data_IF_866711580635
#
_entry.id   IF_866711580635
#
_cell.length_a   1.000
_cell.length_b   1.000
_cell.length_c   1.000
_cell.angle_alpha   90.00
_cell.angle_beta   90.00
_cell.angle_gamma   90.00
#
_symmetry.space_group_name_H-M   'P 1'
#
loop_
_entity.id
_entity.type
_entity.pdbx_description
1 polymer ?
#
# COMPACT_ATOMS: atom_id res chain seq x y z
N UNK A 1 -17.30 -6.39 11.22
CA UNK A 1 -16.59 -6.57 10.39
C UNK A 1 -15.51 -7.08 11.26
N UNK A 2 -14.55 -8.02 11.22
CA UNK A 2 -13.14 -8.63 11.43
C UNK A 2 -12.07 -7.56 11.29
N UNK A 3 -11.47 -6.93 12.36
CA UNK A 3 -10.12 -6.46 12.07
C UNK A 3 -8.88 -7.11 11.36
N UNK A 4 -8.75 -6.70 10.20
CA UNK A 4 -6.76 -7.17 9.41
C UNK A 4 -5.94 -6.60 10.14
N UNK A 5 -6.08 -5.36 10.79
CA UNK A 5 -4.56 -4.95 11.65
C UNK A 5 -5.23 -4.08 12.47
N UNK A 6 -4.80 -4.43 13.26
CA UNK A 6 -5.09 -3.71 15.16
C UNK A 6 -3.74 -3.19 15.40
N UNK A 7 -3.74 -2.24 15.66
CA UNK A 7 -2.50 -1.15 16.40
C UNK A 7 -2.37 -0.97 17.83
N UNK A 8 -1.64 -1.15 18.68
CA UNK A 8 -2.27 -0.55 20.04
C UNK A 8 -0.61 -0.06 20.69
N UNK A 9 -0.67 1.09 20.56
CA UNK A 9 0.35 1.94 21.73
C UNK A 9 1.38 2.15 20.64
N UNK A 10 1.02 1.53 18.77
CA UNK A 10 2.43 1.99 18.37
C UNK A 10 3.21 3.02 17.85
N UNK A 11 4.66 2.84 18.47
CA UNK A 11 5.38 4.10 18.57
C UNK A 11 6.03 3.71 17.40
N UNK A 12 6.94 4.90 17.18
CA UNK A 12 8.66 4.75 16.22
C UNK A 12 9.37 6.56 16.35
N UNK A 13 10.83 6.26 17.15
CA UNK A 13 11.75 7.17 16.57
C UNK A 13 12.78 7.23 16.35
N UNK A 14 13.31 8.17 15.51
CA UNK A 14 14.31 8.00 15.00
C UNK A 14 15.44 8.70 15.08
N UNK A 15 16.67 8.57 15.31
CA UNK A 15 18.28 9.08 15.21
C UNK A 15 18.64 8.59 16.32
N UNK A 16 19.40 9.88 17.36
CA UNK A 16 20.14 9.24 18.83
C UNK A 16 20.76 10.63 19.20
N UNK A 17 20.32 11.01 20.66
CA UNK A 17 20.83 12.48 21.32
C UNK A 17 19.90 13.23 20.77
N UNK A 18 20.67 14.22 20.65
CA UNK A 18 20.17 15.78 20.37
C UNK A 18 19.19 15.94 18.81
N UNK A 19 19.56 14.72 17.79
CA UNK A 19 18.84 14.48 16.60
C UNK A 19 17.84 13.49 16.50
N UNK A 20 17.06 13.09 17.92
CA UNK A 20 15.84 12.59 18.03
C UNK A 20 14.64 13.05 17.54
N UNK A 21 14.35 12.52 16.30
CA UNK A 21 12.67 12.92 16.20
C UNK A 21 11.61 11.91 16.62
N UNK A 22 10.56 11.91 17.33
CA UNK A 22 9.54 11.06 17.37
C UNK A 22 8.78 11.32 16.03
N UNK A 23 8.66 10.26 15.15
CA UNK A 23 7.91 10.29 14.11
C UNK A 23 6.43 9.74 14.18
N UNK A 24 6.11 8.78 15.47
CA UNK A 24 5.10 8.53 15.63
C UNK A 24 5.53 8.28 17.33
N UNK A 25 4.11 9.14 18.03
CA UNK A 25 3.72 9.04 19.50
C UNK A 25 2.96 7.76 19.36
N UNK A 26 2.89 7.08 20.39
CA UNK A 26 1.81 6.08 20.90
C UNK A 26 0.54 6.23 20.13
N UNK A 27 0.08 5.57 19.42
CA UNK A 27 -1.24 5.45 18.68
C UNK A 27 -1.81 3.93 18.75
N UNK A 28 -3.40 4.25 18.57
CA UNK A 28 -4.08 2.90 18.23
C UNK A 28 -4.93 3.24 17.27
N UNK A 29 -4.94 1.83 16.19
CA UNK A 29 -5.47 1.76 14.90
C UNK A 29 -6.37 0.45 14.41
N UNK A 30 -7.21 0.58 14.22
CA UNK A 30 -7.85 -0.92 13.59
C UNK A 30 -8.40 -0.37 12.71
N UNK A 31 -7.98 -1.28 11.36
CA UNK A 31 -8.45 -1.49 9.58
C UNK A 31 -9.48 -2.68 9.73
N UNK A 32 -10.39 -2.55 9.04
CA UNK A 32 -11.06 -3.11 8.98
C UNK A 32 -10.99 -4.18 7.63
N UNK A 33 -10.88 -5.55 7.44
CA UNK A 33 -10.91 -5.97 6.27
C UNK A 33 -11.95 -6.02 5.62
N UNK A 34 -11.39 -5.44 4.51
CA UNK A 34 -11.81 -5.48 3.01
C UNK A 34 -12.12 -3.49 3.16
N UNK A 35 -11.66 -2.89 4.15
CA UNK A 35 -12.15 -1.25 4.54
C UNK A 35 -10.85 -0.48 3.34
N UNK A 36 -11.33 0.63 2.50
CA UNK A 36 -10.49 1.52 2.01
C UNK A 36 -10.44 2.77 2.56
N UNK A 37 -9.24 2.78 3.53
CA UNK A 37 -8.94 3.76 4.61
C UNK A 37 -8.13 4.69 3.61
N UNK A 38 -8.21 6.14 3.79
CA UNK A 38 -7.17 7.31 3.70
C UNK A 38 -6.04 7.83 4.91
N UNK A 39 -5.23 7.66 4.49
CA UNK A 39 -4.22 8.48 5.95
C UNK A 39 -3.72 9.73 5.73
N UNK A 40 -4.45 10.30 6.01
CA UNK A 40 -3.83 12.05 5.20
C UNK A 40 -3.01 12.95 6.42
N UNK A 41 -2.66 14.55 5.99
CA UNK A 41 -1.75 15.17 7.23
C UNK A 41 -0.38 15.47 6.27
N UNK A 42 0.16 16.68 6.65
CA UNK A 42 0.79 17.15 6.49
C UNK A 42 2.38 16.60 6.20
N UNK A 43 3.15 17.30 5.37
CA UNK A 43 4.61 16.69 5.17
C UNK A 43 5.17 15.94 6.83
N UNK A 44 5.98 15.73 6.98
CA UNK A 44 6.14 15.53 8.61
C UNK A 44 5.63 15.00 9.18
N UNK A 45 4.29 14.53 9.11
CA UNK A 45 3.15 14.30 10.05
C UNK A 45 3.45 12.85 10.72
N UNK A 46 4.30 12.03 9.91
CA UNK A 46 4.52 10.45 10.24
C UNK A 46 4.05 9.12 9.35
N UNK A 47 2.68 10.20 8.13
CA UNK A 47 2.31 9.42 7.08
C UNK A 47 2.62 7.94 6.48
N UNK A 48 4.36 8.55 5.94
CA UNK A 48 5.33 7.20 5.56
C UNK A 48 5.79 5.87 6.69
N UNK A 49 6.02 6.47 8.22
CA UNK A 49 6.59 6.01 9.06
C UNK A 49 5.35 5.12 9.36
N UNK A 50 3.84 5.35 9.37
CA UNK A 50 2.66 4.48 9.69
C UNK A 50 3.01 3.47 8.84
N UNK A 51 2.87 4.16 7.42
CA UNK A 51 2.93 2.73 6.29
C UNK A 51 3.86 1.96 6.16
N UNK A 52 4.99 2.56 6.55
CA UNK A 52 5.61 1.62 6.56
C UNK A 52 6.07 0.59 7.76
N UNK A 53 5.54 1.13 8.74
CA UNK A 53 5.02 -0.04 9.82
C UNK A 53 4.21 -1.29 9.79
N UNK A 54 3.23 -0.68 8.88
CA UNK A 54 2.10 -1.49 8.36
C UNK A 54 2.54 -2.50 7.32
N UNK A 55 3.67 -2.08 6.84
CA UNK A 55 3.89 -3.05 5.52
C UNK A 55 5.12 -4.02 6.53
N UNK A 56 5.45 -3.27 7.57
CA UNK A 56 6.54 -4.42 7.89
C UNK A 56 7.97 -4.33 7.47
N UNK A 57 7.83 -2.84 6.67
CA UNK A 57 9.05 -2.53 6.27
C UNK A 57 10.24 -2.05 7.15
N UNK A 58 9.34 -1.27 8.52
CA UNK A 58 10.39 -0.76 9.67
C UNK A 58 9.37 -1.67 10.77
N UNK A 59 10.18 -1.59 11.69
CA UNK A 59 9.74 -2.12 13.32
C UNK A 59 9.54 -1.03 14.57
N UNK A 60 8.44 -1.04 15.25
CA UNK A 60 8.10 -0.15 15.71
C UNK A 60 9.22 -0.31 17.03
N UNK A 61 9.14 1.09 17.81
CA UNK A 61 10.18 0.86 19.21
C UNK A 61 8.94 0.10 20.20
N UNK A 62 8.16 0.32 20.62
CA UNK A 62 6.73 -0.35 21.37
C UNK A 62 5.33 -0.58 20.85
N UNK A 63 5.23 -0.75 21.24
CA UNK A 63 3.38 -1.39 20.65
C UNK A 63 3.10 -3.70 20.62
N UNK A 64 1.92 -2.62 19.91
CA UNK A 64 1.54 -4.61 19.28
C UNK A 64 0.70 -4.26 18.18
N UNK A 65 1.24 -5.36 17.69
CA UNK A 65 1.19 -5.32 16.12
C UNK A 65 0.18 -6.56 15.41
N UNK A 66 -1.41 -6.28 15.39
CA UNK A 66 -1.69 -7.65 15.50
C UNK A 66 -2.47 -7.52 13.99
N UNK A 67 -2.34 -9.26 13.13
CA UNK A 67 -2.59 -9.34 12.30
C UNK A 67 -3.51 -10.51 12.57
N UNK A 68 -4.91 -10.42 11.03
CA UNK A 68 -5.77 -11.30 11.58
C UNK A 68 -5.91 -12.02 12.70
N UNK A 69 -6.50 -10.84 13.81
CA UNK A 69 -6.14 -11.63 15.00
C UNK A 69 -5.02 -12.12 16.20
N UNK A 70 -4.19 -12.60 15.31
CA UNK A 70 -3.09 -12.72 15.89
C UNK A 70 -1.56 -11.67 16.40
N UNK A 71 -0.88 -11.86 16.86
CA UNK A 71 0.05 -10.80 17.06
C UNK A 71 1.39 -10.70 16.46
N UNK A 72 1.72 -10.13 15.76
CA UNK A 72 3.04 -10.82 14.94
C UNK A 72 4.19 -10.05 15.60
N UNK A 73 5.28 -10.81 15.62
CA UNK A 73 6.73 -10.65 16.48
C UNK A 73 7.04 -9.39 15.44
N UNK A 74 7.18 -8.23 15.30
CA UNK A 74 7.29 -7.34 13.94
C UNK A 74 9.50 -7.34 13.92
N UNK A 75 10.21 -7.43 15.31
CA UNK A 75 11.16 -7.64 15.61
C UNK A 75 11.45 -9.02 14.80
N UNK A 76 11.05 -10.12 14.25
CA UNK A 76 11.18 -11.36 13.69
C UNK A 76 11.39 -10.67 11.99
N UNK A 77 12.37 -10.32 11.15
CA UNK A 77 12.29 -9.81 10.18
C UNK A 77 11.84 -11.51 9.04
N UNK A 78 12.02 -12.42 9.50
CA UNK A 78 12.29 -13.75 8.36
C UNK A 78 10.48 -13.82 8.78
N UNK A 79 9.48 -13.55 9.67
CA UNK A 79 8.40 -13.39 9.60
C UNK A 79 7.65 -12.24 9.20
N UNK A 80 8.63 -10.89 8.94
CA UNK A 80 7.89 -9.99 8.56
C UNK A 80 7.92 -10.23 6.47
N UNK A 81 9.29 -10.67 6.20
CA UNK A 81 9.50 -10.66 4.90
C UNK A 81 8.21 -11.57 4.14
N UNK A 82 8.26 -12.80 5.20
CA UNK A 82 6.65 -13.38 5.15
C UNK A 82 5.42 -13.08 4.74
N UNK A 83 5.39 -11.87 5.35
CA UNK A 83 3.61 -11.05 5.47
C UNK A 83 4.27 -10.57 4.36
N UNK A 84 5.08 -9.45 4.37
CA UNK A 84 5.19 -8.91 2.80
C UNK A 84 5.01 -9.73 1.42
N UNK A 85 5.85 -10.71 1.51
CA UNK A 85 5.82 -11.78 0.35
C UNK A 85 4.49 -12.03 0.34
N UNK A 86 3.26 -12.45 1.14
CA UNK A 86 2.13 -13.00 0.91
C UNK A 86 0.98 -12.20 0.77
N UNK A 87 1.18 -11.46 1.64
CA UNK A 87 -0.39 -10.63 2.17
C UNK A 87 0.11 -9.13 1.74
N UNK A 88 1.08 -8.39 1.44
CA UNK A 88 0.86 -6.87 1.41
C UNK A 88 1.33 -6.75 0.07
N UNK A 89 0.95 -5.51 -0.90
CA UNK A 89 0.68 -4.88 -2.10
C UNK A 89 1.49 -3.77 -1.84
N UNK A 90 2.29 -3.29 -2.75
CA UNK A 90 2.75 -1.80 -1.94
C UNK A 90 3.25 -1.13 -3.55
N UNK A 91 2.40 0.10 -3.56
CA UNK A 91 2.40 1.40 -4.48
C UNK A 91 3.14 1.98 -4.27
N UNK A 92 3.91 2.73 -5.00
CA UNK A 92 4.30 4.32 -4.28
C UNK A 92 4.71 5.33 -5.42
N UNK A 93 4.70 6.64 -5.08
CA UNK A 93 4.42 7.98 -5.81
C UNK A 93 5.31 7.55 -7.25
N UNK A 94 6.69 6.62 -6.88
CA UNK A 94 7.58 6.89 -8.50
C UNK A 94 7.79 5.53 -9.09
N UNK A 95 6.38 4.52 -8.78
CA UNK A 95 6.09 3.83 -9.67
C UNK A 95 7.25 2.21 -8.72
N UNK A 96 8.42 2.66 -8.87
CA UNK A 96 9.45 1.61 -8.19
C UNK A 96 9.56 0.73 -9.26
N UNK A 97 9.18 0.78 -9.99
CA UNK A 97 9.32 -0.34 -11.55
C UNK A 97 11.47 -0.43 -11.61
N UNK A 98 11.47 -1.77 -11.75
CA UNK A 98 13.12 -1.83 -12.14
C UNK A 98 13.20 -1.47 -13.67
N UNK A 99 14.00 -0.84 -14.08
CA UNK A 99 14.41 -0.09 -15.35
C UNK A 99 14.63 -0.86 -16.51
N UNK A 100 15.26 -2.32 -15.88
CA UNK A 100 16.27 -3.38 -16.52
C UNK A 100 15.54 -4.54 -16.98
N UNK A 101 14.03 -4.55 -16.30
CA UNK A 101 13.49 -5.56 -16.31
C UNK A 101 12.05 -4.86 -17.76
N UNK A 102 11.59 -6.00 -18.25
CA UNK A 102 10.28 -5.65 -19.07
C UNK A 102 9.31 -5.39 -17.90
N UNK A 103 8.20 -5.13 -18.64
CA UNK A 103 7.52 -4.98 -17.44
C UNK A 103 6.57 -6.39 -17.45
N UNK A 104 6.53 -7.03 -18.28
CA UNK A 104 6.07 -8.13 -17.99
C UNK A 104 7.18 -8.78 -16.66
N UNK A 105 8.14 -8.81 -16.65
CA UNK A 105 8.65 -9.47 -15.37
C UNK A 105 9.11 -8.53 -14.25
N UNK A 106 8.76 -7.23 -14.52
CA UNK A 106 7.87 -6.64 -13.48
C UNK A 106 7.04 -6.89 -12.57
N UNK A 107 5.82 -7.12 -13.27
CA UNK A 107 4.65 -7.83 -12.70
C UNK A 107 4.74 -9.30 -12.69
N UNK A 108 5.75 -9.85 -12.92
CA UNK A 108 6.10 -11.60 -12.88
C UNK A 108 6.89 -11.50 -11.30
N UNK A 109 7.55 -10.43 -11.04
CA UNK A 109 8.43 -10.43 -9.91
C UNK A 109 7.76 -10.77 -8.59
N UNK A 110 6.65 -10.49 -8.00
CA UNK A 110 5.83 -11.48 -6.72
C UNK A 110 5.70 -12.34 -6.84
N UNK A 111 5.61 -12.88 -8.04
CA UNK A 111 4.85 -14.14 -8.48
C UNK A 111 5.81 -15.27 -8.33
N UNK A 112 7.33 -15.26 -8.68
CA UNK A 112 8.49 -16.11 -8.22
C UNK A 112 8.54 -16.56 -6.55
N UNK A 113 8.15 -15.00 -5.64
CA UNK A 113 8.61 -15.52 -4.22
C UNK A 113 6.98 -15.82 -3.80
N UNK A 114 5.61 -15.17 -3.94
CA UNK A 114 4.69 -15.25 -3.53
C UNK A 114 3.96 -17.12 -3.34
N UNK A 115 2.76 -17.10 -2.52
CA UNK A 115 1.93 -18.45 -1.87
C UNK A 115 1.09 -18.87 -3.47
N UNK A 116 0.94 -18.41 -4.44
CA UNK A 116 0.22 -18.75 -5.61
C UNK A 116 0.61 -20.01 -5.88
N UNK A 117 0.71 -20.97 -5.60
CA UNK A 117 0.79 -22.53 -6.09
C UNK A 117 0.10 -23.02 -7.10
N UNK A 118 0.66 -23.20 -8.37
CA UNK A 118 -0.35 -24.53 -9.17
C UNK A 118 -0.96 -23.13 -10.47
N UNK A 119 -0.64 -21.83 -10.18
CA UNK A 119 -0.86 -21.01 -11.03
C UNK A 119 0.25 -20.64 -12.40
N UNK A 120 0.05 -20.92 -13.07
CA UNK A 120 0.56 -20.37 -14.30
C UNK A 120 1.25 -18.44 -14.15
N UNK A 121 2.44 -18.61 -13.98
CA UNK A 121 3.13 -17.10 -14.24
C UNK A 121 2.71 -16.66 -15.12
N UNK A 122 2.89 -16.97 -16.35
CA UNK A 122 2.06 -16.24 -17.55
C UNK A 122 0.97 -15.98 -17.56
N UNK A 123 -0.29 -17.16 -16.96
CA UNK A 123 -1.93 -16.78 -17.16
C UNK A 123 -2.36 -15.86 -16.22
N UNK A 124 -1.37 -15.49 -15.39
CA UNK A 124 -2.03 -14.72 -13.93
C UNK A 124 -1.23 -13.03 -14.69
N UNK A 125 -0.23 -13.43 -15.16
CA UNK A 125 0.16 -11.58 -16.15
C UNK A 125 -0.84 -11.68 -17.41
N UNK A 126 -1.32 -12.70 -17.74
CA UNK A 126 -2.24 -12.12 -18.83
C UNK A 126 -3.25 -11.43 -18.36
N UNK A 127 -3.97 -12.45 -17.53
CA UNK A 127 -5.15 -12.15 -16.55
C UNK A 127 -4.91 -10.67 -16.05
N UNK A 128 -4.04 -10.31 -15.36
CA UNK A 128 -4.27 -8.89 -14.79
C UNK A 128 -3.66 -7.74 -15.73
N UNK A 129 -3.23 -7.93 -16.80
CA UNK A 129 -2.51 -7.39 -17.98
C UNK A 129 -3.55 -6.41 -19.14
N UNK A 130 -4.77 -7.73 -19.45
CA UNK A 130 -5.88 -7.17 -19.83
C UNK A 130 -6.60 -6.56 -18.92
N UNK A 131 -7.00 -6.75 -17.68
CA UNK A 131 -7.61 -6.06 -16.36
C UNK A 131 -7.32 -4.78 -16.37
N UNK A 132 -5.69 -4.17 -16.42
CA UNK A 132 -5.80 -3.29 -16.41
C UNK A 132 -5.00 -2.17 -17.28
N UNK A 133 -5.45 -2.79 -19.03
CA UNK A 133 -5.56 -2.08 -19.92
C UNK A 133 -3.54 -2.13 -20.31
N UNK A 134 -2.60 -2.59 -20.19
CA UNK A 134 -1.40 -2.87 -20.13
C UNK A 134 -0.81 -4.16 -21.09
N UNK A 135 -1.66 -5.17 -21.61
CA UNK A 135 -1.40 -5.81 -22.60
C UNK A 135 -0.28 -5.82 -23.49
N UNK A 136 -0.28 -4.89 -24.16
CA UNK A 136 0.37 -4.74 -25.39
C UNK A 136 1.54 -4.05 -25.19
N UNK A 137 1.91 -3.18 -23.50
CA UNK A 137 3.01 -3.00 -23.37
C UNK A 137 3.96 -4.16 -22.85
N UNK A 138 3.43 -5.09 -22.35
CA UNK A 138 4.33 -6.70 -21.77
C UNK A 138 5.68 -6.43 -22.26
N UNK A 139 5.68 -6.21 -23.09
CA UNK A 139 7.61 -6.97 -24.07
C UNK A 139 8.06 -5.11 -24.19
N UNK A 140 7.36 -4.04 -23.43
CA UNK A 140 8.61 -2.65 -23.11
C UNK A 140 9.33 -2.78 -21.74
N UNK A 141 9.92 -1.40 -21.75
CA UNK A 141 10.61 -1.53 -20.65
C UNK A 141 10.04 0.19 -19.86
N UNK A 142 9.97 0.47 -18.50
CA UNK A 142 9.20 1.34 -17.82
C UNK A 142 9.74 2.57 -18.80
N UNK A 143 11.06 3.14 -19.06
CA UNK A 143 11.22 4.32 -19.94
C UNK A 143 10.47 4.89 -20.75
N UNK A 144 9.82 3.79 -21.49
CA UNK A 144 8.75 3.56 -22.59
C UNK A 144 7.21 3.89 -22.23
N UNK A 145 7.12 4.05 -20.83
CA UNK A 145 5.47 3.86 -20.79
C UNK A 145 5.19 5.65 -20.22
N UNK A 146 4.13 6.02 -20.52
CA UNK A 146 3.23 7.41 -19.98
C UNK A 146 3.20 7.28 -18.05
N UNK A 147 3.31 8.25 -16.98
CA UNK A 147 2.90 8.03 -16.02
C UNK A 147 1.81 7.50 -15.69
N UNK A 148 0.53 7.25 -15.97
CA UNK A 148 -0.29 7.09 -15.45
C UNK A 148 -0.45 5.16 -15.92
N UNK A 149 0.62 4.43 -17.18
CA UNK A 149 0.52 3.39 -17.95
C UNK A 149 1.59 2.61 -16.70
N UNK A 150 2.51 3.58 -16.01
CA UNK A 150 3.64 3.01 -15.28
C UNK A 150 3.26 2.66 -13.64
N UNK A 151 1.95 3.78 -13.57
CA UNK A 151 1.67 3.36 -12.05
C UNK A 151 0.44 2.01 -12.76
N UNK A 152 -0.38 2.03 -13.38
CA UNK A 152 -1.25 0.94 -14.07
C UNK A 152 -0.19 -0.56 -13.76
N UNK A 153 1.35 -0.65 -14.34
CA UNK A 153 2.22 -1.68 -13.72
C UNK A 153 2.35 -2.05 -12.77
N UNK A 154 2.90 -0.82 -11.33
CA UNK A 154 2.87 -0.93 -10.57
C UNK A 154 1.84 -1.03 -9.70
N UNK A 155 0.62 -1.23 -9.80
CA UNK A 155 -0.65 -1.77 -9.24
C UNK A 155 -0.33 -3.14 -9.85
N UNK A 156 -0.59 -3.26 -11.03
CA UNK A 156 -0.58 -4.74 -11.35
C UNK A 156 0.65 -5.90 -11.19
N UNK A 157 1.71 -5.06 -10.42
CA UNK A 157 2.64 -6.02 -9.54
C UNK A 157 1.94 -6.31 -8.11
N UNK A 158 1.35 -5.29 -7.40
CA UNK A 158 1.47 -5.13 -6.48
C UNK A 158 0.51 -6.27 -6.17
N UNK A 159 -0.83 -5.93 -7.25
CA UNK A 159 -2.14 -7.53 -6.90
C UNK A 159 -1.41 -8.66 -7.63
N UNK A 160 -0.21 -8.85 -7.93
CA UNK A 160 0.14 -10.03 -8.75
C UNK A 160 -0.20 -11.17 -8.01
N UNK A 161 -0.41 -11.39 -6.51
CA UNK A 161 0.15 -12.49 -5.83
C UNK A 161 -1.08 -12.46 -4.90
N UNK A 162 -1.90 -11.87 -5.13
CA UNK A 162 -3.13 -11.75 -4.87
C UNK A 162 -3.16 -11.28 -3.06
N UNK A 163 -2.58 -10.12 -2.77
CA UNK A 163 -2.56 -9.82 -1.41
C UNK A 163 -3.62 -9.61 -0.87
N UNK A 164 -3.40 -9.85 0.75
CA UNK A 164 -4.94 -9.43 1.52
C UNK A 164 -5.22 -7.86 1.74
N UNK A 165 -3.86 -7.14 1.60
CA UNK A 165 -3.66 -5.43 1.56
C UNK A 165 -2.75 -5.14 0.51
N UNK A 166 -3.33 -3.84 -0.05
CA UNK A 166 -2.53 -2.67 -0.90
C UNK A 166 -2.46 -1.47 0.53
N UNK A 167 -1.02 -1.41 0.34
CA UNK A 167 -0.46 0.36 0.96
C UNK A 167 0.05 0.71 -0.36
N UNK A 168 -0.87 2.06 -0.31
CA UNK A 168 -0.28 3.06 -1.74
C UNK A 168 0.14 4.09 -1.14
N UNK A 169 1.33 5.04 -1.28
CA UNK A 169 2.00 6.41 -1.33
C UNK A 169 1.96 7.01 -1.93
N UNK A 170 1.11 8.20 -1.85
CA UNK A 170 0.75 9.55 -2.79
C UNK A 170 0.80 8.87 -4.19
N UNK A 171 -0.31 7.60 -4.64
CA UNK A 171 -0.29 7.02 -5.74
C UNK A 171 -0.61 8.00 -6.82
N UNK A 172 -1.70 9.11 -6.91
CA UNK A 172 -1.71 9.54 -7.63
C UNK A 172 -0.65 11.06 -7.95
N UNK A 173 0.31 11.23 -7.06
CA UNK A 173 1.12 12.55 -7.09
C UNK A 173 1.76 12.88 -8.01
N UNK A 174 1.68 11.78 -9.08
CA UNK A 174 2.38 12.09 -9.94
C UNK A 174 2.00 12.52 -11.63
N UNK A 175 1.00 12.09 -11.08
CA UNK A 175 -0.58 12.23 -12.51
C UNK A 175 -1.46 13.26 -12.62
N UNK A 176 -1.66 13.75 -13.68
CA UNK A 176 -2.72 14.53 -13.82
C UNK A 176 -4.46 14.15 -13.34
N UNK A 177 -5.00 15.21 -13.09
CA UNK A 177 -6.05 14.87 -12.10
C UNK A 177 -6.90 13.65 -13.07
N UNK A 178 -7.37 13.90 -14.10
CA UNK A 178 -7.44 12.67 -15.06
C UNK A 178 -7.57 10.95 -15.21
N UNK A 179 -6.30 11.15 -15.39
CA UNK A 179 -5.45 9.72 -14.90
C UNK A 179 -5.14 9.25 -13.27
N UNK A 180 -5.23 10.26 -12.72
CA UNK A 180 -5.70 10.50 -11.10
C UNK A 180 -6.88 9.51 -10.41
N UNK A 181 -7.70 10.25 -11.13
CA UNK A 181 -9.09 9.67 -10.79
C UNK A 181 -9.34 7.97 -11.16
N UNK A 182 -8.63 8.12 -12.83
CA UNK A 182 -8.77 6.69 -13.03
C UNK A 182 -8.15 5.40 -12.46
N UNK A 183 -7.13 5.78 -11.95
CA UNK A 183 -5.97 4.87 -11.01
C UNK A 183 -7.33 4.75 -9.30
N UNK A 184 -7.94 5.61 -8.88
CA UNK A 184 -8.81 5.74 -7.45
C UNK A 184 -9.62 4.77 -7.55
N UNK A 185 -10.49 4.86 -8.97
CA UNK A 185 -11.32 4.01 -9.61
C UNK A 185 -10.72 2.46 -9.77
N UNK A 186 -9.90 2.51 -10.27
CA UNK A 186 -9.00 1.22 -10.15
C UNK A 186 -8.88 0.99 -8.10
N UNK A 187 -8.34 1.13 -7.67
CA UNK A 187 -7.95 0.70 -6.30
C UNK A 187 -9.55 0.56 -5.75
N UNK A 188 -10.38 1.09 -5.96
CA UNK A 188 -12.09 0.86 -5.75
C UNK A 188 -12.40 -0.45 -6.32
N UNK A 189 -12.35 -0.61 -7.44
CA UNK A 189 -12.63 -2.28 -7.79
C UNK A 189 -11.51 -3.32 -7.10
N UNK A 190 -10.74 -3.05 -6.88
CA UNK A 190 -10.04 -4.16 -6.46
C UNK A 190 -10.38 -4.15 -4.87
N UNK A 191 -10.51 -2.74 -4.12
CA UNK A 191 -11.01 -3.18 -2.67
C UNK A 191 -12.74 -3.48 -2.94
N UNK A 192 -13.33 -3.37 -3.94
CA UNK A 192 -14.55 -4.42 -4.02
C UNK A 192 -14.71 -5.64 -4.47
N UNK A 193 -13.39 -6.21 -4.17
CA UNK A 193 -12.94 -7.71 -4.38
C UNK A 193 -13.09 -8.35 -2.46
N UNK A 194 -12.91 -7.66 -2.13
CA UNK A 194 -12.87 -7.66 -0.63
C UNK A 194 -10.77 -7.86 -0.68
N UNK A 195 -10.15 -6.79 -0.96
CA UNK A 195 -8.56 -6.33 -1.05
C UNK A 195 -8.90 -5.36 0.08
N UNK A 196 -8.08 -5.06 1.21
CA UNK A 196 -8.33 -4.04 2.10
C UNK A 196 -7.26 -3.53 1.62
N UNK A 197 -7.30 -1.68 1.07
CA UNK A 197 -6.51 -0.62 0.48
C UNK A 197 -6.40 0.21 1.36
N UNK A 198 -5.05 0.65 1.71
CA UNK A 198 -4.31 1.97 2.51
C UNK A 198 -3.79 3.17 1.76
N UNK A 199 -4.47 4.18 1.60
CA UNK A 199 -3.81 5.31 0.31
C UNK A 199 -3.30 6.03 1.45
N UNK A 200 -1.89 6.71 1.51
CA UNK A 200 -1.62 7.88 2.11
C UNK A 200 -1.40 8.80 1.09
N UNK A 201 -1.91 9.54 1.43
CA UNK A 201 -1.97 11.27 0.64
C UNK A 201 -2.37 12.62 1.11
N UNK A 202 -1.96 13.50 0.88
CA UNK A 202 -2.41 15.01 0.99
C UNK A 202 -3.29 15.57 0.71
N UNK A 203 -3.71 15.05 -0.84
CA UNK A 203 -5.16 15.33 -1.25
C UNK A 203 -6.54 14.91 -0.94
N UNK A 204 -7.39 15.83 -0.64
CA UNK A 204 -8.91 15.30 -0.20
C UNK A 204 -9.17 14.69 -0.91
N UNK A 205 -9.37 15.36 -2.21
CA UNK A 205 -10.04 14.67 -3.38
C UNK A 205 -9.60 12.70 -3.66
N UNK A 206 -8.54 12.62 -3.49
CA UNK A 206 -7.94 11.34 -3.42
C UNK A 206 -8.39 10.47 -1.73
N UNK A 207 -8.36 11.22 -0.73
CA UNK A 207 -9.01 10.56 0.17
C UNK A 207 -10.64 10.61 -0.36
N UNK A 208 -11.21 11.40 -0.70
CA UNK A 208 -12.91 11.19 -0.90
C UNK A 208 -13.24 10.18 -1.72
N UNK A 209 -11.86 9.20 -2.17
CA UNK A 209 -12.32 7.96 -2.95
C UNK A 209 -12.91 6.78 -1.93
N UNK A 210 -12.24 7.15 -0.65
CA UNK A 210 -11.83 5.88 0.31
C UNK A 210 -13.35 5.97 1.41
N UNK A 211 -13.70 4.97 1.96
CA UNK A 211 -14.73 4.89 3.22
C UNK A 211 -14.12 5.63 4.45
N UNK A 212 -13.05 5.38 4.49
CA UNK A 212 -12.85 6.41 6.09
C UNK A 212 -11.51 7.02 5.79
N UNK A 213 -11.36 8.15 6.75
CA UNK A 213 -10.01 8.80 6.69
C UNK A 213 -9.83 9.12 7.90
N UNK A 214 -8.63 8.95 8.41
CA UNK A 214 -7.61 9.46 9.27
C UNK A 214 -6.67 10.40 9.01
N UNK A 215 -6.76 11.60 9.93
CA UNK A 215 -6.08 12.19 10.37
C UNK A 215 -4.57 12.35 11.12
N UNK A 216 -3.29 12.38 10.13
CA UNK A 216 -2.17 12.27 11.24
C UNK A 216 -1.53 14.08 11.35
N UNK A 217 -1.37 14.15 12.52
CA UNK A 217 -0.58 15.08 12.86
C UNK A 217 0.45 15.33 13.70
N UNK A 218 1.86 15.18 13.37
CA UNK A 218 2.98 15.51 14.76
C UNK A 218 2.48 14.00 15.36
N UNK A 219 2.75 13.00 14.40
CA UNK A 219 2.76 11.73 15.04
C UNK A 219 1.56 11.09 16.03
N UNK A 220 1.00 11.76 15.96
CA UNK A 220 -0.98 11.50 16.24
C UNK A 220 -1.70 11.47 15.47
N UNK A 221 -2.76 10.45 15.71
CA UNK A 221 -3.77 10.61 15.56
C UNK A 221 -4.98 11.35 15.89
N UNK A 222 -5.30 12.63 15.12
CA UNK A 222 -5.69 13.83 15.60
C UNK A 222 -7.32 13.87 14.99
N UNK A 223 -7.76 12.87 14.61
CA UNK A 223 -9.39 12.70 13.34
C UNK A 223 -9.57 12.04 12.69
N UNK A 224 -10.47 11.15 12.81
CA UNK A 224 -11.74 10.46 11.78
C UNK A 224 -12.70 10.16 11.35
N UNK A 225 -12.62 10.37 9.92
CA UNK A 225 -13.86 10.68 9.43
C UNK A 225 -14.44 9.54 8.47
N UNK A 226 -15.73 9.33 8.54
CA UNK A 226 -16.42 8.56 7.54
C UNK A 226 -16.97 9.29 6.26
N UNK A 227 -16.23 8.64 5.25
CA UNK A 227 -16.55 9.38 4.15
C UNK A 227 -17.98 8.94 3.51
N UNK A 228 -19.25 9.31 3.29
CA UNK A 228 -19.80 9.22 2.97
C UNK A 228 -19.97 9.00 0.94
N UNK A 229 -19.80 7.60 1.08
CA UNK A 229 -18.96 7.22 -0.52
C UNK A 229 -20.31 7.51 -1.41
N UNK A 230 -20.44 8.29 -1.75
CA UNK A 230 -21.51 8.15 -3.34
C UNK A 230 -21.49 7.36 -4.31
#
# INVERSE_FOLDING_TARGET
MENIITLKGICKTYGKGDGLVTALRPIDLEIKKGEMLAIMGKSGSGKSTLLNLLAGLDTPDSGEYIYNGSPINTKNQNKMAKFRRNDVGFVVQHFALIDEYSIQQNIGLPLRYGKLKGVSTKKRIKEISERLEISEKLRKYPSQLSGGQAQRVAIARAIAHKPSIILADEPTGALDEETGKSIMNLFREINKEGTTVIVVTHDANVASFCQRTIRLHDGNIIGEETNVTA
#
